data_IF_843592633230
#
_entry.id   IF_843592633230
#
_cell.length_a   1.000
_cell.length_b   1.000
_cell.length_c   1.000
_cell.angle_alpha   90.00
_cell.angle_beta   90.00
_cell.angle_gamma   90.00
#
_symmetry.space_group_name_H-M   'P 1'
#
loop_
_entity.id
_entity.type
_entity.pdbx_description
1 polymer ?
#
# COMPACT_ATOMS: atom_id res chain seq x y z
N UNK A 1 0.66 -38.02 -8.40
CA UNK A 1 0.87 -36.48 -8.69
C UNK A 1 2.14 -35.50 -8.56
N UNK A 2 3.03 -34.84 -9.38
CA UNK A 2 3.89 -34.38 -8.72
C UNK A 2 3.60 -33.15 -8.11
N UNK A 3 4.93 -32.35 -7.92
CA UNK A 3 4.58 -31.07 -6.98
C UNK A 3 4.42 -29.86 -8.22
N UNK A 4 3.49 -29.09 -8.27
CA UNK A 4 2.90 -28.28 -8.95
C UNK A 4 4.06 -26.82 -8.91
N UNK A 5 3.66 -26.23 -7.87
CA UNK A 5 4.09 -25.47 -7.32
C UNK A 5 5.23 -25.73 -5.82
N UNK A 6 6.37 -24.80 -5.94
CA UNK A 6 7.25 -24.80 -4.29
C UNK A 6 6.93 -24.10 -3.07
N UNK A 7 6.31 -22.85 -3.86
CA UNK A 7 5.73 -21.67 -2.73
C UNK A 7 3.85 -21.66 -3.20
N UNK A 8 3.10 -21.77 -1.65
CA UNK A 8 1.72 -20.94 -2.12
C UNK A 8 1.43 -19.96 -1.21
N UNK A 9 1.49 -18.59 -1.96
CA UNK A 9 0.77 -17.52 -1.38
C UNK A 9 -0.81 -17.10 -1.11
N UNK A 10 -1.47 -17.32 0.11
CA UNK A 10 -2.93 -16.88 -0.20
C UNK A 10 -3.20 -15.35 0.37
N UNK A 11 -3.50 -14.83 -0.32
CA UNK A 11 -4.12 -13.52 -0.80
C UNK A 11 -2.95 -12.78 -1.08
N UNK A 12 -3.70 -12.16 -2.05
CA UNK A 12 -3.04 -11.60 -3.20
C UNK A 12 -3.06 -9.85 -2.92
N UNK A 13 -3.30 -9.46 -1.52
CA UNK A 13 -2.56 -8.52 -1.37
C UNK A 13 -1.63 -7.75 -1.06
N UNK A 14 -0.57 -6.72 -0.75
CA UNK A 14 0.52 -6.20 -0.63
C UNK A 14 1.62 -7.04 0.13
N UNK A 15 1.04 -7.57 1.06
CA UNK A 15 1.93 -8.39 1.61
C UNK A 15 2.51 -9.94 0.84
N UNK A 16 1.32 -10.43 0.36
CA UNK A 16 1.59 -11.57 -0.75
C UNK A 16 2.02 -11.22 -1.85
N UNK A 17 1.80 -10.03 -2.48
CA UNK A 17 2.06 -9.11 -4.03
C UNK A 17 3.76 -9.54 -4.09
N UNK A 18 4.18 -8.33 -2.83
CA UNK A 18 6.00 -8.28 -2.15
C UNK A 18 6.14 -9.55 -1.99
N UNK A 19 5.50 -10.69 -0.82
CA UNK A 19 6.36 -12.01 -0.51
C UNK A 19 6.96 -12.82 -2.27
N UNK A 20 5.88 -12.17 -3.16
CA UNK A 20 5.86 -13.30 -4.41
C UNK A 20 7.50 -12.58 -5.25
N UNK A 21 7.55 -11.05 -5.39
CA UNK A 21 8.34 -10.34 -5.83
C UNK A 21 9.17 -10.61 -5.29
N UNK A 22 9.67 -11.16 -3.45
CA UNK A 22 11.26 -11.43 -3.29
C UNK A 22 11.37 -12.78 -4.05
N UNK A 23 10.75 -13.52 -3.58
CA UNK A 23 11.15 -15.16 -4.22
C UNK A 23 11.19 -14.77 -5.91
N UNK A 24 10.59 -14.21 -6.40
CA UNK A 24 10.65 -13.77 -8.06
C UNK A 24 11.99 -13.20 -8.56
N UNK A 25 12.49 -12.77 -7.60
CA UNK A 25 14.07 -11.59 -7.75
C UNK A 25 15.13 -12.05 -7.19
N UNK A 26 14.77 -12.53 -5.90
CA UNK A 26 16.06 -12.90 -4.77
C UNK A 26 15.93 -14.26 -4.85
N UNK A 27 15.24 -15.37 -5.42
CA UNK A 27 14.94 -16.65 -4.84
C UNK A 27 16.73 -17.25 -5.63
N UNK A 28 17.05 -17.80 -4.48
CA UNK A 28 18.44 -19.03 -5.08
C UNK A 28 18.25 -19.85 -5.99
N UNK A 29 16.87 -20.55 -7.00
CA UNK A 29 16.50 -20.79 -8.01
C UNK A 29 15.38 -20.61 -8.62
N UNK A 30 14.92 -20.82 -9.40
CA UNK A 30 14.00 -20.39 -10.13
C UNK A 30 12.30 -21.44 -9.20
N UNK A 31 11.81 -20.58 -8.46
CA UNK A 31 10.73 -20.96 -7.65
C UNK A 31 9.36 -21.19 -8.20
N UNK A 32 8.69 -21.98 -8.34
CA UNK A 32 7.40 -21.89 -8.77
C UNK A 32 6.39 -21.42 -7.62
N UNK A 33 6.28 -20.24 -7.87
CA UNK A 33 5.45 -19.59 -7.02
C UNK A 33 3.80 -19.30 -7.22
N UNK A 34 3.02 -20.10 -6.89
CA UNK A 34 1.86 -19.21 -6.98
C UNK A 34 0.59 -18.23 -5.49
N UNK A 35 0.21 -17.23 -6.47
CA UNK A 35 -0.97 -16.76 -5.42
C UNK A 35 -2.15 -17.36 -5.35
N UNK A 36 -3.00 -17.14 -4.34
CA UNK A 36 -4.51 -17.42 -4.30
C UNK A 36 -4.78 -16.41 -3.90
N UNK A 37 -5.67 -15.71 -4.80
CA UNK A 37 -6.85 -14.66 -3.85
C UNK A 37 -8.00 -14.82 -3.87
N UNK A 38 -9.15 -14.82 -2.98
CA UNK A 38 -10.12 -15.17 -3.40
C UNK A 38 -11.26 -14.12 -4.36
N UNK A 39 -10.52 -12.78 -4.10
CA UNK A 39 -11.48 -11.45 -4.88
C UNK A 39 -10.77 -11.70 -6.52
N UNK A 40 -11.15 -10.58 -7.20
CA UNK A 40 -10.88 -10.74 -8.67
C UNK A 40 -9.15 -10.75 -8.45
N UNK A 41 -8.68 -11.03 -9.26
CA UNK A 41 -7.55 -10.98 -10.30
C UNK A 41 -7.36 -9.74 -10.85
N UNK A 42 -8.70 -8.92 -11.13
CA UNK A 42 -8.56 -7.43 -12.11
C UNK A 42 -8.36 -6.20 -11.09
N UNK A 43 -7.38 -5.64 -10.96
CA UNK A 43 -6.49 -4.47 -10.03
C UNK A 43 -7.48 -3.41 -10.60
N UNK A 44 -8.62 -3.35 -11.06
CA UNK A 44 -9.10 -2.05 -11.85
C UNK A 44 -10.48 -2.89 -11.30
N UNK A 45 -10.85 -3.86 -10.76
CA UNK A 45 -11.86 -3.80 -10.07
C UNK A 45 -12.95 -2.58 -9.93
N UNK A 46 -14.34 -3.03 -9.49
CA UNK A 46 -14.93 -1.83 -9.36
C UNK A 46 -15.83 -1.88 -7.80
N UNK A 47 -16.31 -0.93 -7.23
CA UNK A 47 -17.62 -1.41 -6.04
C UNK A 47 -19.05 -1.17 -6.95
N UNK A 48 -19.69 -2.01 -6.59
CA UNK A 48 -20.86 -1.17 -7.86
C UNK A 48 -22.01 -0.46 -6.70
N UNK A 49 -21.62 0.09 -5.89
CA UNK A 49 -21.84 1.12 -4.50
C UNK A 49 -21.73 2.98 -6.09
N UNK A 50 -20.62 2.79 -6.36
CA UNK A 50 -19.57 3.55 -7.32
C UNK A 50 -20.25 3.95 -9.35
N UNK A 51 -21.68 2.85 -9.19
CA UNK A 51 -21.89 2.88 -10.91
C UNK A 51 -22.36 4.27 -10.69
N UNK A 52 -22.71 4.75 -11.92
CA UNK A 52 -23.09 5.94 -12.36
C UNK A 52 -24.65 5.78 -12.70
N UNK A 53 -24.85 4.83 -12.83
CA UNK A 53 -26.39 3.99 -12.87
C UNK A 53 -27.37 4.39 -12.31
N UNK A 54 -26.37 3.95 -10.99
CA UNK A 54 -27.52 3.85 -9.65
C UNK A 54 -27.68 5.48 -9.51
N UNK A 55 -29.04 5.49 -8.87
CA UNK A 55 -29.77 7.23 -8.53
C UNK A 55 -28.64 7.11 -7.23
N UNK A 56 -28.55 8.60 -6.85
CA UNK A 56 -27.78 9.33 -5.65
C UNK A 56 -28.05 8.62 -4.57
N UNK A 57 -29.61 8.41 -4.39
CA UNK A 57 -30.13 7.47 -2.91
C UNK A 57 -30.20 6.56 -2.76
N UNK A 58 -29.37 5.00 -4.03
CA UNK A 58 -29.23 4.15 -4.04
C UNK A 58 -27.57 3.58 -3.77
N UNK A 59 -26.85 4.80 -3.69
CA UNK A 59 -25.47 4.37 -3.87
C UNK A 59 -25.18 4.32 -2.04
N UNK A 60 -25.82 2.94 -2.17
CA UNK A 60 -25.74 2.41 -0.17
C UNK A 60 -24.14 1.14 -0.51
N UNK A 61 -23.54 0.72 0.04
CA UNK A 61 -22.80 -0.68 0.34
C UNK A 61 -23.73 -1.83 0.39
N UNK A 62 -23.59 -2.54 -1.22
CA UNK A 62 -24.20 -3.99 -0.90
C UNK A 62 -23.77 -5.13 -0.48
N UNK A 63 -22.72 -5.18 0.05
CA UNK A 63 -22.00 -5.98 1.16
C UNK A 63 -21.71 -7.14 -0.07
N UNK A 64 -21.07 -6.90 -1.35
CA UNK A 64 -20.87 -7.71 -2.22
C UNK A 64 -19.54 -8.92 -1.80
N UNK A 65 -19.85 -10.18 -1.75
CA UNK A 65 -19.07 -11.38 -1.24
C UNK A 65 -18.23 -12.34 -2.62
N UNK A 66 -17.38 -11.86 -2.19
CA UNK A 66 -15.85 -11.35 -1.70
C UNK A 66 -16.16 -9.71 -1.83
N UNK A 67 -15.59 -9.16 -0.96
CA UNK A 67 -15.92 -7.14 -1.50
C UNK A 67 -14.93 -6.85 -2.24
N UNK A 68 -15.55 -6.48 -3.39
CA UNK A 68 -14.61 -5.56 -4.79
C UNK A 68 -13.33 -4.49 -4.55
N UNK A 69 -13.90 -3.71 -2.82
CA UNK A 69 -12.75 -2.99 -2.38
C UNK A 69 -11.76 -3.64 -1.65
N UNK A 70 -12.08 -4.47 -0.34
CA UNK A 70 -11.84 -5.16 0.19
C UNK A 70 -10.45 -6.76 -0.38
N UNK A 71 -11.12 -6.88 -1.39
CA UNK A 71 -10.45 -8.15 -1.65
C UNK A 71 -10.00 -8.39 -3.09
N UNK A 72 -9.10 -8.84 -3.42
CA UNK A 72 -8.53 -8.89 -4.96
C UNK A 72 -7.27 -9.23 -4.79
N UNK A 73 -6.43 -8.81 -6.16
CA UNK A 73 -5.31 -8.60 -6.46
C UNK A 73 -4.72 -7.09 -5.72
N UNK A 74 -3.73 -6.54 -4.89
CA UNK A 74 -3.69 -5.77 -4.55
C UNK A 74 -4.16 -5.23 -3.06
N UNK A 75 -5.58 -6.22 -2.70
CA UNK A 75 -6.24 -6.01 -1.78
C UNK A 75 -6.98 -4.50 -1.53
N UNK A 76 -6.78 -4.00 -0.24
CA UNK A 76 -7.90 -2.67 0.30
C UNK A 76 -6.86 -1.61 -0.26
N UNK A 77 -5.56 -1.63 -0.52
CA UNK A 77 -4.86 -0.48 -1.06
C UNK A 77 -5.34 -0.27 -2.09
N UNK A 78 -5.90 -1.15 -2.61
CA UNK A 78 -5.92 -0.64 -4.75
C UNK A 78 -6.66 0.75 -4.59
N UNK A 79 -7.78 0.82 -3.65
CA UNK A 79 -8.46 1.91 -3.31
C UNK A 79 -8.29 2.48 -2.74
N UNK A 80 -7.48 3.18 -1.68
CA UNK A 80 -6.82 3.74 -1.17
C UNK A 80 -6.87 5.41 -1.68
N UNK A 81 -6.06 6.13 -1.08
CA UNK A 81 -5.75 7.61 -1.35
C UNK A 81 -4.20 7.35 -2.10
N UNK A 82 -3.34 5.97 -1.59
CA UNK A 82 -2.24 5.60 -1.65
C UNK A 82 -1.22 6.36 -1.42
N UNK A 83 -1.31 6.59 -0.44
CA UNK A 83 -0.20 7.92 0.45
C UNK A 83 0.69 7.01 1.58
N UNK A 84 1.47 6.93 1.30
CA UNK A 84 2.72 6.24 1.78
C UNK A 84 3.74 7.14 2.96
N UNK A 85 3.52 7.13 4.12
CA UNK A 85 4.25 7.45 5.07
C UNK A 85 5.81 6.97 4.85
N UNK A 86 7.11 7.59 4.40
CA UNK A 86 8.23 7.27 4.58
C UNK A 86 8.68 7.94 5.96
N UNK A 87 7.91 6.50 6.96
CA UNK A 87 9.00 7.46 8.70
C UNK A 87 8.90 5.76 9.46
N UNK A 88 9.55 5.48 10.36
CA UNK A 88 9.39 4.37 10.58
C UNK A 88 8.62 4.28 12.12
N UNK A 89 8.16 5.14 12.63
CA UNK A 89 7.34 5.52 13.42
C UNK A 89 5.78 6.22 13.10
N UNK A 90 5.62 6.34 12.01
CA UNK A 90 4.16 6.86 11.89
C UNK A 90 3.21 5.42 10.16
N UNK A 91 2.17 5.08 10.99
CA UNK A 91 1.43 4.35 10.18
C UNK A 91 1.53 2.75 11.57
N UNK A 92 2.92 2.48 12.15
CA UNK A 92 3.12 1.63 13.26
C UNK A 92 4.38 2.32 13.39
N UNK A 93 4.66 1.03 14.58
CA UNK A 93 6.02 1.42 15.20
C UNK A 93 7.54 0.26 14.55
N UNK A 94 7.30 0.16 13.58
CA UNK A 94 8.41 -0.14 12.18
C UNK A 94 9.61 -0.63 13.02
N UNK A 95 10.52 0.86 13.82
CA UNK A 95 12.00 0.99 14.30
C UNK A 95 11.65 -0.05 15.32
N UNK A 96 10.26 -0.06 16.25
CA UNK A 96 10.82 -1.04 17.46
C UNK A 96 10.38 -2.81 17.25
N UNK A 97 9.74 -2.70 16.44
CA UNK A 97 9.49 -4.08 15.59
C UNK A 97 10.69 -4.72 15.30
N UNK A 98 11.86 -4.05 14.45
CA UNK A 98 12.81 -4.35 14.02
C UNK A 98 13.75 -3.83 14.97
N UNK A 99 13.85 -3.15 15.83
CA UNK A 99 14.94 -2.65 17.04
C UNK A 99 16.03 -2.00 16.71
N UNK A 100 15.72 -1.31 15.17
CA UNK A 100 16.61 -0.33 14.83
C UNK A 100 15.82 0.96 13.63
N UNK A 101 16.24 2.19 14.41
CA UNK A 101 15.13 3.11 13.76
C UNK A 101 15.83 2.96 11.88
N UNK A 102 17.31 2.91 11.45
CA UNK A 102 17.93 3.14 10.33
C UNK A 102 17.93 1.69 9.31
N UNK A 103 17.56 0.82 9.74
CA UNK A 103 17.44 -0.37 9.02
C UNK A 103 15.70 -0.34 8.47
N UNK A 104 14.62 0.13 9.87
CA UNK A 104 13.57 0.17 9.61
C UNK A 104 13.14 1.39 8.62
N UNK A 105 14.01 2.55 8.15
CA UNK A 105 14.33 3.10 7.32
C UNK A 105 14.83 2.62 5.69
N UNK A 106 15.61 2.14 6.21
CA UNK A 106 16.06 1.27 4.91
C UNK A 106 15.39 0.48 4.07
N UNK A 107 14.66 0.00 5.05
CA UNK A 107 13.27 -1.36 4.46
C UNK A 107 12.08 -0.29 3.85
N UNK A 108 11.54 0.68 4.19
CA UNK A 108 11.17 1.34 3.56
C UNK A 108 11.35 2.77 2.59
N UNK A 109 12.28 3.00 2.27
CA UNK A 109 13.05 3.23 1.22
C UNK A 109 13.23 2.31 -0.02
N UNK A 110 13.70 0.87 0.17
CA UNK A 110 13.28 -0.52 -0.74
C UNK A 110 12.30 -0.62 -1.14
N UNK A 111 10.99 -0.54 -0.09
CA UNK A 111 9.68 -0.66 -0.34
C UNK A 111 8.92 0.38 -1.50
N UNK A 112 9.57 1.49 -0.80
CA UNK A 112 9.34 3.01 -1.55
C UNK A 112 9.79 3.10 -3.71
N UNK A 113 10.97 2.01 -3.39
CA UNK A 113 11.57 1.98 -4.90
C UNK A 113 11.35 1.47 -5.39
N UNK A 114 10.73 0.27 -4.63
CA UNK A 114 9.52 -0.97 -5.91
C UNK A 114 8.71 -0.13 -6.32
N UNK A 115 8.01 0.17 -5.37
CA UNK A 115 6.72 1.18 -6.06
C UNK A 115 6.91 2.01 -7.43
N UNK A 116 8.03 2.90 -6.84
CA UNK A 116 8.08 3.98 -7.95
C UNK A 116 8.70 3.29 -9.48
N UNK A 117 9.77 2.15 -8.91
CA UNK A 117 9.87 1.03 -10.51
C UNK A 117 8.51 0.18 -10.69
N UNK A 118 7.50 0.29 -10.23
CA UNK A 118 6.11 -0.29 -10.95
C UNK A 118 4.67 0.88 -11.35
N UNK A 119 5.81 2.38 -11.40
CA UNK A 119 5.09 3.39 -11.85
C UNK A 119 4.31 4.57 -10.87
N UNK A 120 4.87 4.51 -9.51
CA UNK A 120 4.15 4.82 -8.46
C UNK A 120 5.03 6.54 -9.13
N UNK A 121 4.16 7.53 -8.87
CA UNK A 121 4.72 9.07 -9.19
C UNK A 121 6.03 9.22 -8.40
N UNK A 122 7.17 9.77 -9.21
CA UNK A 122 8.93 10.44 -8.23
C UNK A 122 8.82 11.26 -7.58
N UNK A 123 7.53 12.39 -7.40
CA UNK A 123 7.42 13.19 -6.72
C UNK A 123 7.31 12.34 -5.18
N UNK A 124 8.39 13.12 -4.08
CA UNK A 124 8.21 13.31 -2.62
C UNK A 124 7.46 14.48 -1.98
N UNK A 125 6.81 14.59 -1.16
CA UNK A 125 6.59 15.73 -0.17
C UNK A 125 7.15 15.93 0.87
N UNK A 126 7.42 16.71 1.07
CA UNK A 126 8.48 17.51 2.03
C UNK A 126 8.36 18.25 2.54
N UNK A 127 8.43 18.82 3.68
CA UNK A 127 8.27 20.39 4.05
C UNK A 127 9.56 20.57 4.80
N UNK A 128 9.78 22.30 4.15
CA UNK A 128 11.01 23.02 4.70
C UNK A 128 10.95 23.09 5.98
N UNK A 129 12.16 23.14 6.55
CA UNK A 129 12.68 23.46 8.20
C UNK A 129 11.64 25.15 8.69
N UNK A 130 11.03 25.82 7.87
CA UNK A 130 10.15 26.90 7.90
C UNK A 130 9.17 26.20 8.05
N UNK A 131 8.37 26.04 7.08
CA UNK A 131 7.18 25.30 7.36
C UNK A 131 6.36 23.95 8.52
N UNK A 132 7.89 23.46 8.83
CA UNK A 132 7.96 22.88 9.54
C UNK A 132 7.19 22.87 11.13
N UNK A 133 8.66 23.95 11.54
CA UNK A 133 8.81 24.69 12.28
C UNK A 133 7.19 25.71 12.62
N UNK A 134 6.64 26.52 11.80
CA UNK A 134 5.42 26.80 11.66
C UNK A 134 4.26 25.78 11.94
N UNK A 135 4.51 24.70 11.75
CA UNK A 135 3.52 23.75 11.84
C UNK A 135 3.19 22.99 13.21
N UNK A 136 4.79 23.18 13.50
CA UNK A 136 5.30 22.93 15.18
C UNK A 136 4.45 23.36 15.82
N UNK A 137 4.96 24.57 15.91
CA UNK A 137 4.23 25.89 16.89
C UNK A 137 2.93 25.78 16.45
N UNK A 138 2.10 25.58 15.78
CA UNK A 138 0.64 25.52 15.82
C UNK A 138 -0.22 24.82 16.67
N UNK A 139 0.33 23.70 15.63
CA UNK A 139 0.03 22.04 16.64
C UNK A 139 0.34 22.39 17.74
N UNK A 140 1.57 22.57 18.85
CA UNK A 140 1.73 22.49 20.11
C UNK A 140 0.64 23.45 20.76
N UNK A 141 0.56 24.92 20.38
CA UNK A 141 -0.55 26.20 20.63
C UNK A 141 -1.61 25.63 20.71
N UNK A 142 -2.26 24.26 19.83
CA UNK A 142 -3.60 23.70 19.69
C UNK A 142 -3.44 22.44 20.85
N UNK A 143 -2.49 22.01 21.61
CA UNK A 143 -2.32 20.73 22.64
C UNK A 143 -2.36 19.85 21.67
N UNK A 144 -1.42 20.06 20.21
CA UNK A 144 -1.12 18.60 19.65
C UNK A 144 0.22 18.50 19.56
N UNK A 145 0.69 17.20 18.53
CA UNK A 145 2.06 17.29 18.63
C UNK A 145 2.18 17.17 17.42
N UNK A 146 2.48 17.62 16.18
CA UNK A 146 2.90 17.73 14.69
C UNK A 146 3.90 16.79 14.53
N UNK A 147 3.77 15.71 13.49
CA UNK A 147 5.15 14.88 13.27
C UNK A 147 5.43 14.98 11.50
N UNK A 148 6.73 15.51 11.23
CA UNK A 148 7.16 15.63 9.97
C UNK A 148 7.34 14.57 9.43
N UNK A 149 6.56 14.18 8.20
CA UNK A 149 6.71 12.79 7.79
C UNK A 149 6.75 13.49 6.12
N UNK A 150 7.50 12.74 5.41
CA UNK A 150 8.28 12.09 4.14
C UNK A 150 6.92 11.69 3.69
N UNK A 151 5.84 12.39 2.62
CA UNK A 151 4.99 11.65 2.04
C UNK A 151 5.08 11.09 0.76
N UNK A 152 4.82 9.99 0.04
CA UNK A 152 4.99 10.22 -1.70
C UNK A 152 3.03 9.50 -1.68
N UNK A 153 2.47 10.57 -2.41
CA UNK A 153 0.84 10.34 -3.02
C UNK A 153 0.95 9.70 -4.12
N UNK A 154 0.56 8.36 -4.04
CA UNK A 154 0.47 7.78 -5.43
C UNK A 154 -0.77 8.12 -6.08
N UNK A 155 -1.89 8.38 -5.09
CA UNK A 155 -3.44 8.68 -5.80
C UNK A 155 -4.49 7.63 -6.26
N UNK A 156 -5.44 7.73 -6.09
CA UNK A 156 -6.38 6.79 -5.80
C UNK A 156 -6.34 5.70 -7.18
N UNK A 157 -6.92 7.05 -8.46
CA UNK A 157 -6.59 6.17 -10.15
C UNK A 157 -5.22 5.97 -10.14
N UNK A 158 -4.06 5.73 -9.88
CA UNK A 158 -2.92 5.19 -10.19
C UNK A 158 -2.70 4.01 -9.47
N UNK A 159 -3.37 4.26 -8.17
CA UNK A 159 -3.09 2.29 -7.41
C UNK A 159 -3.29 1.25 -7.94
N UNK A 160 -4.26 1.12 -9.08
CA UNK A 160 -4.61 0.02 -9.78
C UNK A 160 -3.51 -0.40 -10.97
N UNK A 161 -2.74 1.00 -11.20
CA UNK A 161 -2.09 0.47 -12.23
C UNK A 161 -0.57 0.50 -11.29
N UNK A 162 0.05 0.39 -10.18
CA UNK A 162 1.25 0.45 -9.32
C UNK A 162 1.30 -0.95 -9.16
N UNK A 163 0.02 -1.86 -9.20
CA UNK A 163 -0.36 -2.84 -8.18
C UNK A 163 -0.23 -4.12 -9.61
#
# INVERSE_FOLDING_TARGET
MGRLYDVIIVGGGVAGLFSAYEFAIHGFEKLRVAIIEQGSGNPFRQCPMFNLKRLVRDRECVLCKPCNILTGIGGAITFSSGTMNLRPDVGGDLNKLIGSWEEAERLIGYIDNILVKFGAPDNLYNLNTEQTAELERLAAKAGAKFIPTPQRHIGSENMPKVI
#
